data_IF_584410629494
#
_entry.id   IF_584410629494
#
_cell.length_a   1.000
_cell.length_b   1.000
_cell.length_c   1.000
_cell.angle_alpha   90.00
_cell.angle_beta   90.00
_cell.angle_gamma   90.00
#
_symmetry.space_group_name_H-M   'P 1'
#
loop_
_entity.id
_entity.type
_entity.pdbx_description
1 polymer ?
#
# COMPACT_ATOMS: atom_id res chain seq x y z
N UNK A 1 -4.95 -5.90 -0.63
CA UNK A 1 -4.35 -6.62 -0.34
C UNK A 1 -4.95 -7.59 -1.24
N UNK A 2 -3.88 -9.12 -1.28
CA UNK A 2 -4.74 -10.41 -2.61
C UNK A 2 -6.32 -10.86 -2.01
N UNK A 3 -7.23 -10.12 -3.02
CA UNK A 3 -8.20 -10.96 -3.03
C UNK A 3 -7.88 -12.64 -3.76
N UNK A 4 -8.09 -13.76 -2.99
CA UNK A 4 -7.55 -14.97 -3.74
C UNK A 4 -9.15 -15.74 -3.46
N UNK A 5 -9.54 -15.69 -5.21
CA UNK A 5 -10.52 -16.34 -4.85
C UNK A 5 -11.05 -17.86 -4.47
N UNK A 6 -12.26 -18.61 -4.09
CA UNK A 6 -12.42 -19.50 -3.99
C UNK A 6 -11.42 -20.74 -4.47
N UNK A 7 -11.23 -20.72 -5.76
CA UNK A 7 -10.64 -21.69 -7.01
C UNK A 7 -9.67 -21.50 -6.72
N UNK A 8 -8.67 -19.98 -6.09
CA UNK A 8 -7.62 -19.81 -6.65
C UNK A 8 -6.54 -20.38 -4.62
N UNK A 9 -7.71 -20.19 -3.59
CA UNK A 9 -7.46 -21.29 -2.67
C UNK A 9 -7.32 -22.69 -2.84
N UNK A 10 -8.36 -23.09 -3.51
CA UNK A 10 -8.29 -24.83 -3.93
C UNK A 10 -7.03 -25.25 -4.60
N UNK A 11 -6.45 -24.38 -5.71
CA UNK A 11 -5.45 -24.62 -6.62
C UNK A 11 -4.19 -24.55 -5.72
N UNK A 12 -4.25 -23.28 -4.78
CA UNK A 12 -3.40 -23.20 -4.05
C UNK A 12 -3.06 -24.77 -2.59
N UNK A 13 -3.60 -24.99 -2.85
CA UNK A 13 -3.76 -26.22 -1.23
C UNK A 13 -3.62 -27.17 -2.15
N UNK A 14 -3.70 -27.38 -3.36
CA UNK A 14 -3.39 -28.72 -4.30
C UNK A 14 -1.94 -28.43 -4.46
N UNK A 15 -1.33 -27.39 -5.03
CA UNK A 15 0.09 -27.38 -5.08
C UNK A 15 1.05 -27.92 -3.85
N UNK A 16 0.51 -26.95 -3.13
CA UNK A 16 0.99 -27.57 -1.31
C UNK A 16 1.14 -28.73 -1.17
N UNK A 17 0.01 -29.50 -1.53
CA UNK A 17 0.06 -30.96 -1.48
C UNK A 17 0.62 -31.59 -1.91
N UNK A 18 0.59 -31.76 -3.19
CA UNK A 18 1.64 -31.96 -4.40
C UNK A 18 3.25 -31.91 -3.97
N UNK A 19 3.41 -31.09 -3.09
CA UNK A 19 4.82 -30.71 -2.83
C UNK A 19 5.33 -30.65 -1.55
N UNK A 20 4.25 -31.72 -0.92
CA UNK A 20 4.91 -32.49 0.29
C UNK A 20 5.54 -33.56 0.04
N UNK A 21 6.84 -34.03 0.56
CA UNK A 21 7.10 -35.43 0.54
C UNK A 21 6.64 -36.53 0.48
N UNK A 22 6.28 -37.56 0.45
CA UNK A 22 5.94 -38.89 0.21
C UNK A 22 6.44 -39.65 1.22
N UNK A 23 5.76 -40.07 2.25
CA UNK A 23 6.25 -41.03 3.52
C UNK A 23 5.20 -40.97 4.63
N UNK A 24 4.82 -39.55 5.37
CA UNK A 24 4.03 -39.46 6.56
C UNK A 24 2.37 -38.71 6.06
N UNK A 25 1.62 -39.28 6.19
CA UNK A 25 -0.17 -38.37 6.27
C UNK A 25 -0.04 -37.51 6.82
N UNK A 26 0.37 -37.19 8.15
CA UNK A 26 0.09 -36.61 8.81
C UNK A 26 0.16 -35.06 8.46
N UNK A 27 0.94 -34.75 7.37
CA UNK A 27 1.54 -33.67 7.11
C UNK A 27 0.20 -32.98 6.23
N UNK A 28 -0.50 -34.14 5.33
CA UNK A 28 -1.17 -33.84 4.23
C UNK A 28 -2.71 -33.61 4.76
N UNK A 29 -2.73 -34.08 6.18
CA UNK A 29 -3.96 -34.07 7.16
C UNK A 29 -4.15 -32.77 7.82
N UNK A 30 -3.00 -32.40 8.01
CA UNK A 30 -3.27 -30.74 8.97
C UNK A 30 -3.61 -29.80 7.43
N UNK A 31 -2.84 -29.85 6.64
CA UNK A 31 -3.02 -29.12 5.48
C UNK A 31 -4.26 -29.06 5.14
N UNK A 32 -4.99 -30.51 5.61
CA UNK A 32 -6.78 -30.34 4.51
C UNK A 32 -7.34 -29.53 5.57
N UNK A 33 -7.22 -29.25 6.93
CA UNK A 33 -7.68 -28.60 8.35
C UNK A 33 -7.47 -27.24 8.70
N UNK A 34 -6.25 -26.26 7.68
CA UNK A 34 -6.06 -25.38 7.52
C UNK A 34 -6.48 -25.03 6.12
N UNK A 35 -7.56 -25.83 5.51
CA UNK A 35 -8.52 -25.16 4.24
C UNK A 35 -9.07 -24.03 4.62
N UNK A 36 -9.27 -22.82 4.44
CA UNK A 36 -10.66 -21.85 5.08
C UNK A 36 -12.05 -21.88 4.81
N UNK A 37 -13.09 -22.01 5.53
CA UNK A 37 -14.26 -21.76 5.14
C UNK A 37 -14.57 -20.33 4.15
N UNK A 38 -15.63 -20.54 3.45
CA UNK A 38 -15.58 -19.53 2.59
C UNK A 38 -15.87 -18.33 3.78
N UNK A 39 -16.70 -18.16 4.54
CA UNK A 39 -16.55 -16.75 4.96
C UNK A 39 -15.34 -16.12 5.85
N UNK A 40 -13.90 -17.51 5.72
CA UNK A 40 -12.87 -17.20 6.50
C UNK A 40 -11.56 -16.75 5.00
N UNK A 41 -12.23 -16.65 3.92
CA UNK A 41 -11.29 -16.60 3.29
C UNK A 41 -10.32 -15.33 2.74
N UNK A 42 -11.61 -13.87 3.25
CA UNK A 42 -11.37 -12.96 2.88
C UNK A 42 -10.04 -12.34 4.40
N UNK A 43 -10.03 -13.19 5.03
CA UNK A 43 -9.64 -13.35 6.46
C UNK A 43 -7.71 -13.17 6.45
N UNK A 44 -7.11 -12.54 7.14
CA UNK A 44 -5.84 -12.95 7.37
C UNK A 44 -5.18 -14.23 7.89
N UNK A 45 -6.18 -14.80 8.99
CA UNK A 45 -5.76 -15.77 10.26
C UNK A 45 -5.20 -17.13 9.33
N UNK A 46 -6.20 -17.59 8.67
CA UNK A 46 -5.79 -18.76 7.59
C UNK A 46 -4.54 -18.62 7.02
N UNK A 47 -4.33 -17.40 6.47
CA UNK A 47 -2.73 -17.14 5.98
C UNK A 47 -1.71 -17.58 6.62
N UNK A 48 -1.87 -16.75 7.92
CA UNK A 48 -0.80 -16.67 8.82
C UNK A 48 -0.81 -18.39 9.38
N UNK A 49 -1.69 -18.85 9.47
CA UNK A 49 -1.97 -20.46 10.09
C UNK A 49 -0.88 -21.32 8.98
N UNK A 50 -1.28 -20.72 7.66
CA UNK A 50 -0.44 -21.93 6.48
C UNK A 50 0.48 -21.40 6.45
N UNK A 51 1.46 -19.59 6.56
CA UNK A 51 2.68 -19.73 6.40
C UNK A 51 3.57 -20.43 8.11
N UNK A 52 2.79 -20.21 8.71
CA UNK A 52 3.84 -20.92 10.05
C UNK A 52 3.96 -22.42 9.99
N UNK A 53 3.21 -22.86 8.92
CA UNK A 53 2.79 -24.72 8.97
C UNK A 53 3.71 -25.07 8.18
N UNK A 54 3.83 -23.68 6.56
CA UNK A 54 4.63 -24.06 5.98
C UNK A 54 6.34 -23.97 6.23
N UNK A 55 6.59 -22.95 6.86
CA UNK A 55 7.81 -22.94 7.56
C UNK A 55 8.51 -24.04 8.60
N UNK A 56 7.38 -24.93 9.18
CA UNK A 56 7.24 -26.41 10.01
C UNK A 56 7.85 -27.48 8.68
N UNK A 57 6.64 -27.36 8.03
CA UNK A 57 7.30 -28.45 6.71
C UNK A 57 8.70 -28.02 6.12
N UNK A 58 8.88 -27.14 6.07
CA UNK A 58 11.01 -26.65 5.34
C UNK A 58 11.90 -26.86 6.49
N UNK A 59 11.39 -27.00 8.04
CA UNK A 59 12.75 -26.52 8.80
C UNK A 59 12.35 -28.27 8.82
N UNK A 60 11.41 -29.20 8.79
CA UNK A 60 11.24 -30.60 9.36
C UNK A 60 11.89 -31.47 7.59
N UNK A 61 12.43 -30.76 6.66
CA UNK A 61 12.48 -31.76 5.61
C UNK A 61 11.96 -32.10 4.87
N UNK A 62 10.51 -32.37 5.15
CA UNK A 62 9.21 -32.12 4.67
C UNK A 62 8.78 -31.63 3.08
N UNK A 63 9.07 -30.97 3.15
CA UNK A 63 9.04 -29.64 1.98
C UNK A 63 10.47 -28.56 1.44
N UNK A 64 10.77 -28.44 0.38
CA UNK A 64 11.61 -27.93 -0.06
C UNK A 64 11.56 -26.38 0.15
N UNK A 65 12.45 -25.79 0.91
CA UNK A 65 12.86 -24.42 1.37
C UNK A 65 12.47 -23.89 0.25
N UNK A 66 12.84 -23.72 -1.28
CA UNK A 66 13.08 -22.80 -2.67
C UNK A 66 11.40 -22.62 -2.80
N UNK A 67 10.27 -23.52 -2.06
CA UNK A 67 8.93 -22.86 -3.18
C UNK A 67 8.54 -22.38 -1.34
N UNK A 68 8.90 -22.44 -0.29
CA UNK A 68 8.07 -21.62 0.69
C UNK A 68 8.39 -19.80 0.18
N UNK A 69 9.26 -19.30 0.16
CA UNK A 69 9.31 -17.62 0.21
C UNK A 69 8.07 -17.09 -1.27
N UNK A 70 7.97 -18.08 -1.99
CA UNK A 70 7.48 -17.42 -3.54
C UNK A 70 5.68 -17.74 -2.96
N UNK A 71 5.54 -18.84 -1.84
CA UNK A 71 4.24 -19.09 -1.61
C UNK A 71 3.82 -18.47 -0.53
N UNK A 72 4.52 -18.11 0.51
CA UNK A 72 4.29 -16.76 1.45
C UNK A 72 4.25 -15.12 0.92
N UNK A 73 4.84 -15.04 0.11
CA UNK A 73 4.59 -14.22 -1.26
C UNK A 73 3.63 -14.09 -1.73
N UNK A 74 2.90 -15.24 -2.48
CA UNK A 74 1.62 -15.26 -2.23
C UNK A 74 0.75 -15.39 -2.10
N UNK A 75 0.76 -15.79 -0.40
CA UNK A 75 -0.54 -15.72 0.62
C UNK A 75 -0.61 -14.28 0.86
N UNK A 76 0.46 -13.34 0.94
CA UNK A 76 0.81 -12.34 1.44
C UNK A 76 0.76 -11.01 0.48
N UNK A 77 0.77 -11.59 -0.91
CA UNK A 77 1.13 -10.15 -1.81
C UNK A 77 -0.28 -8.86 -1.94
N UNK A 78 0.16 -8.22 -2.06
CA UNK A 78 -1.29 -7.41 -2.44
C UNK A 78 -0.99 -7.98 -4.19
N UNK A 79 -2.43 -7.67 -4.08
CA UNK A 79 -2.73 -7.83 -6.24
C UNK A 79 -1.96 -7.13 -6.47
N UNK A 80 -1.45 -7.34 -7.24
CA UNK A 80 -0.47 -6.36 -8.68
C UNK A 80 -2.04 -5.35 -8.90
N UNK A 81 -2.09 -4.58 -8.08
CA UNK A 81 -2.32 -3.21 -8.49
C UNK A 81 -1.05 -2.71 -9.64
N UNK A 82 -1.75 -3.47 -10.54
CA UNK A 82 -1.27 -2.19 -11.50
C UNK A 82 -1.20 -1.23 -11.42
N UNK A 83 0.40 -0.65 -11.67
CA UNK A 83 0.67 0.92 -10.91
C UNK A 83 0.11 1.55 -11.48
N UNK A 84 -1.05 1.78 -12.19
CA UNK A 84 -2.01 3.03 -12.30
C UNK A 84 -3.35 3.35 -11.82
N UNK A 85 -3.07 2.42 -10.28
CA UNK A 85 -4.51 2.80 -9.73
C UNK A 85 -4.82 2.14 -8.08
N UNK A 86 -3.92 3.57 -7.46
CA UNK A 86 -4.38 3.59 -6.08
C UNK A 86 -5.54 4.33 -5.73
N UNK A 87 -6.62 3.68 -5.87
CA UNK A 87 -7.86 5.06 -5.53
C UNK A 87 -8.16 5.85 -5.11
N UNK A 88 -6.89 6.25 -4.01
CA UNK A 88 -6.44 7.79 -3.07
C UNK A 88 -5.66 7.98 -3.64
N UNK A 89 -4.31 8.07 -4.50
CA UNK A 89 -3.48 8.59 -5.22
C UNK A 89 -3.37 9.09 -6.55
N UNK A 90 -4.69 8.69 -7.08
CA UNK A 90 -5.00 9.06 -8.47
C UNK A 90 -4.92 10.71 -8.85
N UNK A 91 -5.17 11.32 -7.97
CA UNK A 91 -5.37 12.99 -8.13
C UNK A 91 -3.68 13.67 -8.17
N UNK A 92 -2.95 13.79 -8.90
CA UNK A 92 -2.08 14.65 -8.30
C UNK A 92 -2.52 16.01 -8.27
N UNK A 93 -2.27 16.26 -7.09
CA UNK A 93 -2.21 18.05 -7.03
C UNK A 93 -1.13 18.68 -6.90
N UNK A 94 -0.53 20.05 -6.93
CA UNK A 94 0.74 20.82 -6.93
C UNK A 94 0.71 21.80 -6.02
N UNK A 95 1.57 22.15 -5.20
CA UNK A 95 1.32 23.32 -3.91
C UNK A 95 2.44 24.01 -4.34
N UNK A 96 1.85 25.04 -4.04
CA UNK A 96 2.82 26.71 -3.92
C UNK A 96 2.86 26.71 -2.67
N UNK A 97 4.17 26.94 -1.92
CA UNK A 97 4.32 27.75 -0.34
C UNK A 97 4.83 29.13 -0.82
N UNK A 98 4.32 30.53 -0.86
CA UNK A 98 4.88 31.69 -0.80
C UNK A 98 5.35 31.93 0.77
N UNK A 99 6.36 32.73 1.29
CA UNK A 99 7.15 32.61 1.83
C UNK A 99 6.95 34.01 2.48
N UNK A 100 6.94 34.86 3.84
CA UNK A 100 7.48 36.65 3.95
C UNK A 100 8.05 36.48 3.34
N UNK A 101 9.59 35.88 3.00
CA UNK A 101 10.79 36.23 2.13
C UNK A 101 10.03 36.25 0.81
N UNK A 102 9.15 36.16 0.12
CA UNK A 102 8.47 36.17 -1.37
C UNK A 102 9.44 35.41 -1.95
N UNK A 103 10.01 34.26 -1.37
CA UNK A 103 10.15 33.10 -2.04
C UNK A 103 9.20 31.56 -2.08
N UNK A 104 9.00 31.26 -3.09
CA UNK A 104 8.12 30.94 -4.06
C UNK A 104 8.61 28.88 -3.54
N UNK A 105 7.96 28.05 -2.79
CA UNK A 105 8.70 26.37 -2.99
C UNK A 105 7.42 25.27 -3.55
N UNK A 106 7.45 24.93 -4.84
CA UNK A 106 6.58 24.25 -5.40
C UNK A 106 6.86 22.68 -5.20
N UNK A 107 5.73 22.01 -4.81
CA UNK A 107 5.47 20.76 -4.39
C UNK A 107 4.29 19.63 -5.46
N UNK A 108 4.93 18.69 -5.56
CA UNK A 108 3.90 17.41 -6.44
C UNK A 108 3.45 16.45 -5.11
N UNK A 109 1.86 16.64 -5.31
CA UNK A 109 1.69 16.01 -3.54
C UNK A 109 0.47 15.34 -4.30
N UNK A 110 0.44 13.97 -4.35
CA UNK A 110 -0.73 12.79 -4.45
C UNK A 110 -1.51 12.80 -3.70
N UNK A 111 -2.70 13.06 -3.52
CA UNK A 111 -4.13 13.19 -2.40
C UNK A 111 -5.31 12.93 -3.19
N UNK A 112 -6.31 12.96 -2.48
CA UNK A 112 -7.96 12.93 -3.05
C UNK A 112 -8.33 13.93 -2.85
N UNK A 113 -7.92 15.29 -2.52
CA UNK A 113 -8.38 16.03 -2.92
C UNK A 113 -7.57 17.20 -1.91
N UNK A 114 -7.96 19.23 -2.15
CA UNK A 114 -7.06 20.22 -1.79
C UNK A 114 -6.57 19.91 -0.38
N UNK A 115 -7.88 19.55 0.59
CA UNK A 115 -7.17 20.12 1.42
C UNK A 115 -6.51 18.48 2.21
N UNK A 116 -6.31 17.70 1.84
CA UNK A 116 -5.70 16.20 1.94
C UNK A 116 -4.03 16.47 1.16
N UNK A 117 -4.08 17.08 -0.10
CA UNK A 117 -3.16 17.37 -0.63
C UNK A 117 -1.99 18.50 0.34
N UNK A 118 -2.36 19.27 1.38
CA UNK A 118 -2.14 20.30 2.23
C UNK A 118 -1.81 19.14 3.54
N UNK A 119 -2.31 18.89 4.07
CA UNK A 119 -2.14 17.39 5.27
C UNK A 119 -0.85 16.98 4.77
N UNK A 120 -0.88 16.18 3.48
CA UNK A 120 0.25 15.15 2.79
C UNK A 120 1.78 15.90 3.08
N UNK A 121 1.58 17.35 3.10
CA UNK A 121 2.56 18.25 2.27
C UNK A 121 3.03 18.37 3.45
N UNK A 122 2.72 18.77 4.89
CA UNK A 122 2.83 18.77 6.03
C UNK A 122 3.68 17.74 6.81
N UNK A 123 3.08 16.97 6.44
CA UNK A 123 4.26 15.80 7.25
C UNK A 123 5.23 15.85 6.32
N UNK A 124 5.68 16.03 5.28
CA UNK A 124 6.91 15.85 4.82
C UNK A 124 8.09 16.81 5.50
N UNK A 125 9.48 16.46 5.41
CA UNK A 125 10.33 17.12 6.63
C UNK A 125 10.71 18.51 5.28
N UNK A 126 10.98 18.48 4.07
CA UNK A 126 10.74 19.89 3.15
C UNK A 126 10.03 20.98 4.04
N UNK A 127 8.53 20.78 3.97
CA UNK A 127 7.83 21.58 4.28
C UNK A 127 8.35 22.13 6.18
N UNK A 128 8.48 21.04 6.83
CA UNK A 128 9.19 21.86 7.85
C UNK A 128 10.55 22.18 8.45
N UNK A 129 10.86 22.58 7.00
CA UNK A 129 11.90 23.05 7.19
C UNK A 129 12.31 24.70 6.18
N UNK A 130 11.13 24.83 5.92
CA UNK A 130 10.39 26.23 4.93
C UNK A 130 10.02 27.23 6.48
N UNK A 131 10.66 28.12 6.63
CA UNK A 131 10.24 29.05 8.12
C UNK A 131 9.50 30.55 7.35
N UNK A 132 8.87 31.13 7.76
CA UNK A 132 7.44 31.97 7.24
C UNK A 132 7.02 31.80 6.57
N UNK A 133 6.19 30.39 6.90
CA UNK A 133 5.08 30.03 5.74
C UNK A 133 3.98 31.46 6.25
N UNK A 134 3.45 32.24 4.93
CA UNK A 134 2.50 33.37 4.43
C UNK A 134 1.26 32.78 4.20
N UNK A 135 1.16 32.19 2.77
CA UNK A 135 0.45 31.52 1.97
C UNK A 135 0.64 30.15 1.13
N UNK A 136 -0.27 29.14 1.47
CA UNK A 136 -0.19 28.12 0.72
C UNK A 136 -1.72 27.76 -0.43
N UNK A 137 -1.31 27.70 -1.35
CA UNK A 137 -2.24 27.87 -3.14
C UNK A 137 -1.55 26.07 -3.68
N UNK A 138 -3.23 25.38 -3.42
CA UNK A 138 -2.75 24.27 -4.05
C UNK A 138 -4.03 24.11 -5.49
N UNK A 139 -3.33 23.39 -6.14
CA UNK A 139 -3.41 23.28 -8.15
C UNK A 139 -4.00 21.83 -8.26
N UNK A 140 -5.03 21.98 -9.31
CA UNK A 140 -4.73 20.73 -9.44
C UNK A 140 -3.85 20.17 -10.68
N UNK A 141 -3.25 19.26 -10.73
CA UNK A 141 -2.48 18.45 -11.81
C UNK A 141 -1.24 18.67 -11.36
N UNK A 142 0.22 17.72 -11.76
CA UNK A 142 1.36 18.32 -11.77
C UNK A 142 2.15 19.55 -11.86
N UNK A 143 3.46 19.49 -11.78
CA UNK A 143 4.08 21.22 -11.40
C UNK A 143 3.77 21.44 -13.39
N UNK A 144 4.27 20.38 -14.39
CA UNK A 144 4.44 20.64 -15.72
C UNK A 144 3.04 20.91 -16.41
N UNK A 145 2.31 19.99 -15.37
CA UNK A 145 0.50 20.30 -16.11
C UNK A 145 0.10 21.62 -16.18
N UNK A 146 0.89 22.50 -15.54
CA UNK A 146 0.01 23.90 -15.39
C UNK A 146 0.31 24.88 -16.58
N UNK A 147 -0.70 25.08 -16.67
CA UNK A 147 -0.75 25.99 -17.69
C UNK A 147 -0.72 27.38 -16.78
N UNK A 148 -0.24 28.82 -17.79
CA UNK A 148 0.54 30.23 -16.73
C UNK A 148 -1.28 30.79 -16.68
N UNK A 149 -0.95 30.94 -16.25
CA UNK A 149 -2.42 32.16 -15.09
C UNK A 149 -3.42 30.97 -14.45
N UNK A 150 -3.18 29.92 -14.24
CA UNK A 150 -3.90 28.70 -13.54
C UNK A 150 -4.13 29.30 -11.99
N UNK A 151 -5.34 29.36 -11.73
CA UNK A 151 -6.01 29.43 -10.47
C UNK A 151 -6.10 28.37 -9.68
N UNK A 152 -5.41 28.65 -8.30
CA UNK A 152 -5.64 27.52 -7.10
C UNK A 152 -7.20 27.42 -6.28
N UNK A 153 -7.01 25.73 -7.20
CA UNK A 153 -8.33 25.46 -6.19
C UNK A 153 -9.00 25.77 -5.09
N UNK A 154 -7.68 25.99 -3.86
CA UNK A 154 -8.06 26.56 -2.86
C UNK A 154 -6.29 27.07 -2.42
N UNK A 155 -6.64 28.16 -1.57
CA UNK A 155 -5.80 28.84 -0.89
C UNK A 155 -5.93 28.98 0.82
N UNK A 156 -4.67 28.56 1.33
CA UNK A 156 -4.75 28.66 2.95
C UNK A 156 -3.72 29.54 3.36
N UNK A 157 -4.00 30.93 4.03
CA UNK A 157 -3.74 32.02 4.58
C UNK A 157 -3.68 31.32 6.23
N UNK A 158 -2.21 32.67 6.60
CA UNK A 158 -2.00 32.06 7.91
C UNK A 158 -2.91 31.53 9.09
N UNK A 159 -3.97 32.38 9.35
CA UNK A 159 -5.01 31.97 9.48
C UNK A 159 -5.72 30.23 9.85
N UNK A 160 -5.76 29.54 8.97
CA UNK A 160 -6.13 28.38 8.25
C UNK A 160 -4.91 27.37 8.22
N UNK A 161 -3.48 27.80 8.70
CA UNK A 161 -2.42 27.04 8.65
C UNK A 161 -2.22 26.33 9.96
N UNK A 162 -2.68 24.71 9.83
CA UNK A 162 -2.68 23.46 10.68
C UNK A 162 -1.54 23.58 11.50
N UNK A 163 -0.17 23.93 10.66
CA UNK A 163 1.27 23.60 11.37
C UNK A 163 2.03 24.42 10.40
N UNK A 164 2.58 25.78 11.87
CA UNK A 164 3.62 27.07 11.40
C UNK A 164 4.87 26.58 12.46
N UNK A 165 6.05 26.36 11.58
CA UNK A 165 7.06 26.34 12.31
C UNK A 165 8.15 27.61 12.27
#
# INVERSE_FOLDING_TARGET
>A
MTHLSEDRVKDLFRDIEGRIKRGNPNPIRYLKNLHPSKDEIEGLEWRYRLSGYLEGLAVSDQMDNGFIEPLVATLFSRADVSDGDRPGRARPFSIDIVTEQRKTFSFDVPAMNPLDAYVQLTKRTAYKSIPGIEVIKVFEGLLPDRTSGVQPLRTFHTGELIFTS
#
